data_IF_146874476045
#
_entry.id   IF_146874476045
#
_cell.length_a   1.000
_cell.length_b   1.000
_cell.length_c   1.000
_cell.angle_alpha   90.00
_cell.angle_beta   90.00
_cell.angle_gamma   90.00
#
_symmetry.space_group_name_H-M   'P 1'
#
loop_
_entity.id
_entity.type
_entity.pdbx_description
1 polymer ?
#
# COMPACT_ATOMS: atom_id res chain seq x y z
N UNK A 1 -0.69 6.90 -30.39
CA UNK A 1 0.43 7.10 -29.71
C UNK A 1 -0.05 8.67 -28.70
N UNK A 2 -0.01 7.81 -27.69
CA UNK A 2 0.78 9.09 -26.18
C UNK A 2 1.63 9.29 -26.20
N UNK A 3 1.56 11.08 -26.28
CA UNK A 3 2.64 11.69 -26.16
C UNK A 3 3.62 11.54 -24.84
N UNK A 4 4.86 11.43 -25.46
CA UNK A 4 6.07 11.34 -24.34
C UNK A 4 5.35 11.75 -23.23
N UNK A 5 5.54 11.80 -21.84
CA UNK A 5 5.56 12.64 -20.98
C UNK A 5 6.85 13.06 -20.42
N UNK A 6 6.99 14.57 -21.10
CA UNK A 6 7.98 15.19 -20.44
C UNK A 6 8.45 15.54 -19.18
N UNK A 7 9.08 14.57 -18.21
CA UNK A 7 9.61 15.02 -16.52
C UNK A 7 10.89 15.93 -16.69
N UNK A 8 10.91 15.86 -15.14
CA UNK A 8 12.53 16.72 -14.54
C UNK A 8 12.66 15.82 -13.51
N UNK A 9 13.84 15.38 -12.86
CA UNK A 9 13.95 14.94 -11.80
C UNK A 9 15.61 15.76 -11.05
N UNK A 10 15.10 15.82 -9.77
CA UNK A 10 15.89 16.81 -8.82
C UNK A 10 15.87 16.64 -7.56
N UNK A 11 16.64 17.26 -6.37
CA UNK A 11 16.49 16.97 -5.02
C UNK A 11 15.39 17.80 -5.15
N UNK A 12 15.11 17.37 -3.45
CA UNK A 12 14.02 18.04 -2.91
C UNK A 12 14.36 19.26 -2.29
N UNK A 13 13.38 20.25 -2.30
CA UNK A 13 13.45 21.58 -1.47
C UNK A 13 12.43 21.75 -1.10
N UNK A 14 12.84 22.85 -0.36
CA UNK A 14 11.67 23.67 0.80
C UNK A 14 10.54 23.99 0.43
N UNK A 15 9.59 23.48 0.57
CA UNK A 15 8.00 23.52 -0.11
C UNK A 15 7.51 22.53 -0.71
N UNK A 16 8.34 21.29 -1.36
CA UNK A 16 8.02 20.31 -1.41
C UNK A 16 6.73 19.15 -0.67
N UNK A 17 6.89 19.62 0.62
CA UNK A 17 6.41 18.70 1.57
C UNK A 17 5.08 18.65 1.85
N UNK A 18 4.36 19.13 0.99
CA UNK A 18 2.87 19.25 0.62
C UNK A 18 2.81 18.02 -0.53
N UNK A 19 3.77 17.86 -1.42
CA UNK A 19 3.40 17.37 -2.49
C UNK A 19 3.84 16.05 -2.84
N UNK A 20 5.14 16.14 -1.85
CA UNK A 20 5.68 14.87 -1.40
C UNK A 20 4.87 14.00 -0.80
N UNK A 21 4.42 14.68 0.55
CA UNK A 21 3.20 14.12 1.29
C UNK A 21 2.05 13.15 0.44
N UNK A 22 1.41 13.91 -0.52
CA UNK A 22 0.43 13.74 -0.92
C UNK A 22 0.78 12.63 -1.98
N UNK A 23 1.97 12.44 -2.38
CA UNK A 23 2.32 11.32 -3.69
C UNK A 23 2.75 9.82 -3.12
N UNK A 24 2.95 10.25 -1.63
CA UNK A 24 3.82 9.16 -1.08
C UNK A 24 2.38 8.74 -0.22
N UNK A 25 1.07 9.23 0.21
CA UNK A 25 0.27 9.08 1.08
C UNK A 25 -0.72 7.82 -0.08
N UNK A 26 -0.47 8.29 -1.89
CA UNK A 26 -1.11 7.18 -3.01
C UNK A 26 -0.62 6.07 -2.84
N UNK A 27 0.57 5.48 -2.70
CA UNK A 27 1.38 4.83 -2.42
C UNK A 27 1.22 3.99 -1.01
N UNK A 28 1.46 4.49 -0.24
CA UNK A 28 1.97 4.36 1.54
C UNK A 28 0.90 4.26 2.34
N UNK A 29 -0.30 5.17 1.97
CA UNK A 29 -1.58 4.78 2.77
C UNK A 29 -1.12 6.58 3.47
N UNK A 30 -2.55 7.23 3.96
CA UNK A 30 -2.41 8.37 4.34
C UNK A 30 -2.10 9.22 5.24
N UNK A 31 -0.53 10.31 4.75
CA UNK A 31 0.53 10.55 5.60
C UNK A 31 -0.35 12.28 5.29
N UNK A 32 0.44 13.04 6.51
CA UNK A 32 0.56 14.61 6.70
C UNK A 32 1.95 14.75 6.20
N UNK A 33 2.15 15.96 5.48
CA UNK A 33 3.50 16.80 5.56
C UNK A 33 4.20 16.87 6.79
N UNK A 34 3.66 16.99 8.13
CA UNK A 34 4.04 17.27 9.15
C UNK A 34 4.77 16.12 9.61
N UNK A 35 3.89 14.87 9.23
CA UNK A 35 4.28 13.81 9.77
C UNK A 35 5.41 12.56 8.72
N UNK A 36 5.34 13.34 7.79
CA UNK A 36 6.61 12.56 6.43
C UNK A 36 7.73 13.15 6.91
N UNK A 37 7.42 14.77 7.09
CA UNK A 37 9.35 15.46 7.53
C UNK A 37 9.43 14.96 9.11
N UNK A 38 8.78 14.82 9.97
CA UNK A 38 8.92 13.73 11.23
C UNK A 38 9.18 11.96 10.90
N UNK A 39 9.38 11.64 10.39
CA UNK A 39 9.45 10.01 9.60
C UNK A 39 11.14 10.51 9.40
N UNK A 40 11.10 11.59 8.65
CA UNK A 40 12.46 11.80 7.85
C UNK A 40 13.87 11.93 8.73
N UNK A 41 13.42 13.10 9.33
CA UNK A 41 14.25 13.54 10.73
C UNK A 41 14.40 12.52 11.67
N UNK A 42 13.62 11.65 12.09
CA UNK A 42 13.55 10.17 13.20
C UNK A 42 14.54 9.30 12.43
N UNK A 43 14.44 9.02 10.91
CA UNK A 43 15.41 8.09 10.57
C UNK A 43 16.48 8.39 10.07
N UNK A 44 17.31 9.72 9.90
CA UNK A 44 18.06 10.20 9.25
C UNK A 44 18.06 9.93 7.42
N UNK A 45 16.90 10.77 7.01
CA UNK A 45 16.85 11.17 5.77
C UNK A 45 17.48 12.54 5.53
N UNK A 46 18.32 12.70 4.80
CA UNK A 46 18.89 14.34 4.54
C UNK A 46 17.84 14.93 3.23
N UNK A 47 17.94 16.27 2.82
CA UNK A 47 17.03 17.03 2.21
C UNK A 47 18.04 16.46 0.99
N UNK A 48 19.33 16.44 0.93
CA UNK A 48 20.33 16.11 -0.61
C UNK A 48 20.19 14.52 -0.63
N UNK A 49 19.24 13.71 -0.04
CA UNK A 49 18.68 12.36 0.02
C UNK A 49 17.90 12.11 -0.77
N UNK A 50 16.54 13.45 -1.00
CA UNK A 50 15.26 12.86 -1.08
C UNK A 50 15.48 13.39 -2.92
N UNK A 51 14.90 12.88 -3.34
CA UNK A 51 14.98 12.66 -5.01
C UNK A 51 13.51 13.33 -5.61
N UNK A 52 13.31 14.23 -6.55
CA UNK A 52 11.51 14.46 -7.24
C UNK A 52 11.57 14.17 -8.41
N UNK A 53 10.55 13.71 -9.00
CA UNK A 53 9.75 13.69 -10.12
C UNK A 53 9.02 14.64 -10.52
N UNK A 54 9.17 15.44 -11.52
CA UNK A 54 8.06 16.76 -11.57
C UNK A 54 7.59 16.21 -13.10
N UNK A 55 6.58 16.02 -13.54
CA UNK A 55 5.73 16.34 -14.67
C UNK A 55 4.63 17.38 -14.79
N UNK A 56 4.32 17.85 -15.86
CA UNK A 56 3.55 18.52 -15.89
C UNK A 56 3.40 19.68 -14.65
N UNK A 57 4.31 20.25 -14.43
CA UNK A 57 4.63 21.10 -13.33
C UNK A 57 4.29 20.78 -11.92
N UNK A 58 4.20 19.39 -11.78
CA UNK A 58 3.38 18.69 -10.35
C UNK A 58 4.71 17.67 -10.28
N UNK A 59 5.01 17.64 -8.48
CA UNK A 59 5.81 16.59 -7.98
C UNK A 59 4.59 15.50 -8.56
N UNK A 60 5.64 14.04 -9.36
CA UNK A 60 4.15 13.16 -9.20
C UNK A 60 5.25 11.60 -8.83
N UNK A 61 6.67 12.07 -8.46
CA UNK A 61 7.03 10.59 -8.14
C UNK A 61 8.40 11.01 -7.15
N UNK A 62 8.83 10.04 -5.98
CA UNK A 62 9.47 10.33 -4.81
C UNK A 62 10.49 8.62 -5.05
N UNK A 63 11.92 9.40 -4.49
CA UNK A 63 12.75 8.42 -4.06
C UNK A 63 13.54 9.10 -2.62
N UNK A 64 13.63 8.08 -1.97
CA UNK A 64 14.81 8.83 -1.36
C UNK A 64 15.65 7.33 -0.19
N UNK A 65 16.63 8.37 0.54
CA UNK A 65 17.58 7.05 0.74
C UNK A 65 18.05 7.08 1.96
N UNK A 66 18.71 6.69 2.88
CA UNK A 66 19.63 6.75 4.18
C UNK A 66 20.47 5.79 4.33
N UNK A 67 21.59 6.42 5.49
CA UNK A 67 22.81 5.88 6.01
C UNK A 67 22.13 4.54 6.49
N UNK A 68 22.53 3.01 6.09
CA UNK A 68 22.15 2.36 7.23
C UNK A 68 23.67 1.32 7.32
N UNK A 69 23.90 0.57 8.42
CA UNK A 69 25.03 -0.32 8.72
C UNK A 69 24.14 -1.67 8.37
N UNK A 70 24.50 -2.50 7.45
CA UNK A 70 23.89 -3.41 7.16
C UNK A 70 25.14 -4.88 7.94
N UNK A 71 24.81 -5.84 8.44
CA UNK A 71 25.78 -6.50 8.70
C UNK A 71 25.17 -7.54 7.55
N UNK A 72 26.41 -8.01 6.99
CA UNK A 72 26.65 -9.13 5.39
C UNK A 72 27.40 -10.38 6.00
N UNK A 73 26.67 -10.85 7.23
CA UNK A 73 27.68 -11.88 7.84
C UNK A 73 29.16 -12.20 8.75
N UNK A 74 29.58 -13.25 9.30
CA UNK A 74 30.70 -13.15 9.24
C UNK A 74 32.07 -12.21 10.11
N UNK A 75 30.61 -11.31 10.67
CA UNK A 75 31.42 -9.64 11.85
C UNK A 75 31.45 -8.84 10.48
N UNK A 76 31.26 -8.82 9.70
CA UNK A 76 31.63 -7.73 8.05
C UNK A 76 30.25 -6.88 8.22
N UNK A 77 30.38 -5.32 8.51
CA UNK A 77 29.18 -4.48 8.57
C UNK A 77 29.90 -3.49 7.95
N UNK A 78 28.66 -3.24 6.37
CA UNK A 78 28.96 -2.38 5.71
C UNK A 78 28.12 -0.97 5.63
N UNK A 79 28.62 0.02 5.26
CA UNK A 79 27.55 1.59 5.22
C UNK A 79 26.95 1.23 3.82
N UNK A 80 25.17 1.45 3.80
CA UNK A 80 24.16 1.33 3.10
C UNK A 80 23.77 2.53 2.91
N UNK A 81 23.38 2.53 1.83
CA UNK A 81 21.74 3.20 1.13
C UNK A 81 20.96 2.62 1.56
N UNK A 82 20.07 2.54 2.38
CA UNK A 82 18.83 1.73 2.30
C UNK A 82 17.71 2.57 1.34
N UNK A 83 17.40 2.37 0.76
CA UNK A 83 16.23 3.11 -0.32
C UNK A 83 15.28 3.39 0.28
N UNK A 84 14.18 4.17 0.17
CA UNK A 84 12.95 4.32 0.42
C UNK A 84 11.81 5.27 -0.13
N UNK A 85 10.64 5.26 0.09
CA UNK A 85 10.17 6.18 -0.51
C UNK A 85 9.88 6.00 -1.75
N UNK A 86 9.85 4.95 -2.52
CA UNK A 86 9.65 4.81 -3.74
C UNK A 86 8.10 5.11 -4.23
N UNK A 87 7.77 5.87 -5.06
CA UNK A 87 6.30 6.10 -5.24
C UNK A 87 6.40 6.77 -6.25
N UNK A 88 5.30 6.39 -7.20
CA UNK A 88 4.87 7.66 -8.15
C UNK A 88 3.49 7.55 -8.30
N UNK A 89 3.01 8.44 -8.97
CA UNK A 89 0.96 8.93 -8.99
C UNK A 89 0.98 8.22 -9.95
N UNK A 90 -0.68 7.03 -10.11
CA UNK A 90 -0.68 6.01 -10.80
C UNK A 90 -1.10 6.90 -12.50
N UNK A 91 -1.09 8.06 -12.79
CA UNK A 91 -1.33 8.41 -13.68
C UNK A 91 -0.16 8.94 -14.75
N UNK A 92 0.96 8.58 -13.59
CA UNK A 92 2.50 8.83 -14.01
C UNK A 92 3.77 7.59 -14.46
N UNK A 93 3.05 6.40 -13.98
CA UNK A 93 2.99 4.89 -13.91
C UNK A 93 4.04 4.10 -15.31
N UNK A 94 4.90 3.37 -15.47
CA UNK A 94 5.02 2.75 -16.52
C UNK A 94 5.49 4.39 -17.99
N UNK A 95 6.11 5.21 -17.04
CA UNK A 95 6.87 6.02 -17.85
C UNK A 95 8.50 6.23 -17.79
N UNK A 96 9.46 5.54 -16.90
CA UNK A 96 10.47 5.67 -16.64
C UNK A 96 10.67 6.28 -15.51
N UNK A 97 10.15 6.79 -14.84
CA UNK A 97 10.62 8.25 -13.23
C UNK A 97 11.07 7.60 -12.43
N UNK A 98 10.49 6.21 -11.91
CA UNK A 98 10.89 5.57 -10.86
C UNK A 98 12.74 5.21 -10.97
N UNK A 99 12.62 4.80 -12.42
CA UNK A 99 13.86 4.25 -12.30
C UNK A 99 15.02 5.28 -12.74
N UNK A 100 14.77 6.35 -13.38
CA UNK A 100 15.89 7.38 -13.41
C UNK A 100 16.06 8.00 -11.97
N UNK A 101 14.91 7.97 -11.15
CA UNK A 101 15.14 8.82 -9.70
C UNK A 101 16.04 7.51 -9.24
N UNK A 102 15.74 6.19 -9.28
CA UNK A 102 16.66 5.16 -8.58
C UNK A 102 18.26 5.19 -9.02
N UNK A 103 18.30 5.65 -10.03
CA UNK A 103 19.73 5.90 -10.72
C UNK A 103 20.56 7.24 -10.26
N UNK A 104 19.89 8.43 -10.09
CA UNK A 104 20.44 9.24 -9.18
C UNK A 104 20.75 9.12 -7.87
N UNK A 105 19.54 8.32 -7.05
CA UNK A 105 19.92 8.24 -5.94
C UNK A 105 21.17 7.01 -5.46
N UNK A 106 21.01 5.74 -6.70
CA UNK A 106 22.22 5.13 -6.49
C UNK A 106 23.19 5.61 -6.84
N UNK A 107 23.42 6.85 -8.24
CA UNK A 107 24.80 7.31 -8.22
C UNK A 107 25.39 8.60 -7.02
N UNK A 108 24.24 9.39 -6.10
CA UNK A 108 24.55 10.12 -4.88
C UNK A 108 24.74 9.21 -4.05
N UNK A 109 24.39 8.11 -4.04
CA UNK A 109 25.25 7.17 -2.43
C UNK A 109 26.58 6.72 -3.17
N UNK A 110 26.86 6.59 -4.59
CA UNK A 110 28.11 6.23 -4.88
C UNK A 110 29.37 7.17 -4.44
N UNK A 111 28.95 8.47 -5.27
CA UNK A 111 29.42 9.21 -4.38
C UNK A 111 29.88 10.24 -3.19
N UNK A 112 28.64 9.69 -2.24
CA UNK A 112 28.64 9.57 -0.76
C UNK A 112 29.97 8.22 -0.01
N UNK A 113 30.14 7.70 -1.26
CA UNK A 113 31.12 6.54 -0.21
C UNK A 113 31.05 5.22 0.07
N UNK A 114 29.09 5.36 -0.63
CA UNK A 114 28.37 3.91 -0.42
C UNK A 114 28.53 2.85 -1.72
N UNK A 115 28.74 1.68 -0.84
CA UNK A 115 29.38 0.61 -1.86
C UNK A 115 28.11 -0.32 -2.60
N UNK A 116 27.23 -0.29 -1.61
CA UNK A 116 25.72 -0.94 -2.11
C UNK A 116 24.53 -0.14 -1.50
N UNK A 117 23.78 -0.48 -1.92
CA UNK A 117 22.13 -0.55 -1.65
C UNK A 117 21.40 -1.62 -1.39
N UNK A 118 20.15 -1.14 -0.40
CA UNK A 118 19.18 -2.07 0.00
C UNK A 118 18.33 -1.42 0.41
N UNK A 119 16.34 -2.38 0.01
CA UNK A 119 15.52 -2.38 0.29
C UNK A 119 14.91 -3.13 0.75
N UNK A 120 13.49 -2.67 0.83
CA UNK A 120 12.66 -4.19 1.27
C UNK A 120 11.30 -3.89 0.39
N UNK A 121 11.23 -5.01 0.02
CA UNK A 121 9.44 -4.99 -1.28
C UNK A 121 9.10 -6.31 -0.88
N UNK A 122 7.54 -6.23 -1.80
CA UNK A 122 6.80 -7.67 -1.50
C UNK A 122 7.70 -8.53 -2.75
N UNK A 123 7.67 -9.44 -2.77
CA UNK A 123 7.73 -10.10 -3.99
C UNK A 123 6.56 -9.82 -4.90
N UNK A 124 5.37 -9.86 -5.15
CA UNK A 124 4.54 -9.55 -5.79
C UNK A 124 4.32 -8.21 -6.50
N UNK A 125 5.14 -7.07 -5.44
CA UNK A 125 5.30 -5.42 -6.19
C UNK A 125 6.26 -5.57 -7.42
N UNK A 126 4.97 -4.82 -8.27
CA UNK A 126 5.64 -4.50 -9.45
C UNK A 126 6.47 -4.05 -9.83
N UNK A 127 7.03 -3.25 -8.96
CA UNK A 127 7.91 -2.10 -9.04
C UNK A 127 9.78 -3.10 -8.84
N UNK A 128 9.59 -4.86 -8.30
CA UNK A 128 10.32 -5.65 -8.45
C UNK A 128 11.07 -5.64 -9.31
N UNK A 129 10.62 -5.73 -10.73
CA UNK A 129 11.23 -6.04 -11.95
C UNK A 129 12.42 -5.00 -12.21
N UNK A 130 12.18 -3.58 -11.58
CA UNK A 130 12.48 -2.30 -11.53
C UNK A 130 14.29 -2.11 -11.30
N UNK A 131 13.93 -2.94 -9.31
CA UNK A 131 14.68 -3.31 -8.77
C UNK A 131 15.45 -4.11 -9.69
N UNK A 132 15.23 -5.47 -10.04
CA UNK A 132 16.14 -6.43 -10.84
C UNK A 132 17.13 -5.60 -12.17
N UNK A 133 16.23 -4.79 -12.61
CA UNK A 133 17.20 -3.98 -14.05
C UNK A 133 18.77 -3.35 -13.41
N UNK A 134 17.87 -2.50 -12.16
CA UNK A 134 18.75 -1.84 -11.78
C UNK A 134 20.17 -2.76 -11.28
N UNK A 135 20.29 -4.13 -11.12
CA UNK A 135 20.96 -4.68 -10.76
C UNK A 135 21.22 -4.97 -9.08
N UNK A 136 19.99 -4.82 -8.47
CA UNK A 136 20.01 -5.75 -7.34
C UNK A 136 19.25 -6.83 -7.37
N UNK A 137 19.36 -7.75 -6.47
CA UNK A 137 19.32 -8.99 -6.28
C UNK A 137 18.71 -9.29 -4.70
N UNK A 138 18.09 -10.31 -4.76
CA UNK A 138 17.19 -10.61 -3.95
C UNK A 138 17.74 -11.51 -3.23
N UNK A 139 18.27 -11.22 -1.58
CA UNK A 139 19.58 -11.60 -0.85
C UNK A 139 18.73 -12.81 0.44
N UNK A 140 17.19 -12.00 0.73
CA UNK A 140 16.39 -12.17 2.41
C UNK A 140 15.31 -12.49 2.08
N UNK A 141 14.61 -13.37 2.32
CA UNK A 141 12.71 -13.28 2.02
C UNK A 141 12.61 -13.81 3.86
N UNK A 142 11.42 -12.50 3.78
CA UNK A 142 11.02 -12.87 5.07
C UNK A 142 9.77 -13.48 5.06
N UNK A 143 9.33 -14.12 6.53
CA UNK A 143 7.80 -14.32 6.46
C UNK A 143 7.14 -13.72 7.41
N UNK A 144 6.46 -13.05 7.66
CA UNK A 144 5.52 -12.56 8.90
C UNK A 144 4.35 -13.20 9.23
N UNK A 145 4.33 -13.85 10.67
CA UNK A 145 3.68 -14.04 11.49
C UNK A 145 2.78 -13.12 12.04
N UNK A 146 1.99 -12.98 12.44
CA UNK A 146 0.78 -12.09 12.96
C UNK A 146 0.02 -13.20 13.78
N UNK A 147 -0.19 -12.91 14.90
CA UNK A 147 -1.63 -13.13 15.88
C UNK A 147 -2.38 -12.21 16.09
N UNK A 148 -3.76 -12.41 15.67
CA UNK A 148 -4.50 -11.77 15.97
C UNK A 148 -5.53 -11.72 17.86
N UNK A 149 -4.91 -11.22 18.52
CA UNK A 149 -5.61 -11.33 20.42
C UNK A 149 -7.24 -11.00 20.20
N UNK A 150 -7.59 -9.94 18.87
CA UNK A 150 -8.63 -9.38 19.70
C UNK A 150 -9.39 -8.99 18.29
N UNK A 151 -9.86 -9.35 17.30
CA UNK A 151 -9.93 -9.58 15.81
C UNK A 151 -11.20 -8.41 15.89
N UNK A 152 -12.19 -8.88 16.32
CA UNK A 152 -13.58 -7.51 16.69
C UNK A 152 -12.79 -6.38 16.63
N UNK A 153 -12.06 -5.99 17.55
CA UNK A 153 -11.12 -4.82 17.69
C UNK A 153 -10.66 -3.84 16.78
N UNK A 154 -9.77 -5.06 16.16
CA UNK A 154 -9.46 -4.76 14.82
C UNK A 154 -9.82 -3.94 13.78
N UNK A 155 -11.14 -5.07 13.20
CA UNK A 155 -12.67 -4.80 12.38
C UNK A 155 -13.07 -3.28 12.75
N UNK A 156 -13.59 -3.21 13.77
CA UNK A 156 -13.88 -1.77 14.11
C UNK A 156 -13.22 -0.89 13.78
N UNK A 157 -11.89 -0.82 14.02
CA UNK A 157 -10.54 0.29 13.69
C UNK A 157 -10.66 0.19 12.35
N UNK A 158 -10.67 -0.96 11.56
CA UNK A 158 -10.60 -1.19 9.99
C UNK A 158 -11.73 -0.41 9.11
N UNK A 159 -12.77 -0.63 9.86
CA UNK A 159 -13.98 -0.12 9.53
C UNK A 159 -13.64 1.62 9.54
N UNK A 160 -13.70 1.86 10.82
CA UNK A 160 -12.94 3.43 11.20
C UNK A 160 -12.18 4.11 10.06
N UNK A 161 -11.37 3.69 9.81
CA UNK A 161 -9.91 4.14 8.97
C UNK A 161 -10.84 4.12 7.15
N UNK A 162 -11.76 3.09 6.88
CA UNK A 162 -12.33 2.72 5.68
C UNK A 162 -13.14 3.82 5.64
N UNK A 163 -13.78 4.20 6.32
CA UNK A 163 -14.81 5.64 6.88
C UNK A 163 -13.93 7.10 6.49
N UNK A 164 -12.68 6.99 6.85
CA UNK A 164 -11.84 8.28 6.61
C UNK A 164 -11.58 8.31 5.33
N UNK A 165 -10.88 7.18 4.92
CA UNK A 165 -10.79 7.39 3.29
C UNK A 165 -11.90 7.28 2.35
N UNK A 166 -12.98 7.42 2.89
CA UNK A 166 -14.18 7.67 2.14
C UNK A 166 -14.34 9.35 1.77
N UNK A 167 -14.46 9.55 2.50
CA UNK A 167 -14.69 11.69 3.16
C UNK A 167 -13.82 12.32 1.87
N UNK A 168 -12.45 11.83 1.52
CA UNK A 168 -11.56 12.18 0.70
C UNK A 168 -11.69 11.51 -0.80
N UNK A 169 -12.52 10.82 -1.00
CA UNK A 169 -12.23 10.20 -2.32
C UNK A 169 -13.84 10.36 -2.84
N UNK A 170 -14.13 11.05 -4.09
CA UNK A 170 -15.19 11.09 -4.82
C UNK A 170 -15.82 10.43 -6.11
N UNK A 171 -14.42 9.82 -6.03
CA UNK A 171 -14.47 8.03 -6.64
C UNK A 171 -14.91 6.93 -6.03
N UNK A 172 -14.54 6.63 -5.05
CA UNK A 172 -15.19 5.63 -4.02
C UNK A 172 -16.61 6.18 -3.14
N UNK A 173 -17.10 7.38 -3.27
CA UNK A 173 -18.54 7.93 -3.09
C UNK A 173 -19.74 7.39 -4.13
N UNK A 174 -18.90 7.84 -5.48
CA UNK A 174 -19.56 7.58 -6.75
C UNK A 174 -19.45 6.06 -6.78
N UNK A 175 -18.54 5.26 -6.50
CA UNK A 175 -19.13 3.61 -6.46
C UNK A 175 -19.78 3.05 -6.01
N UNK A 176 -19.55 3.90 -4.42
CA UNK A 176 -20.61 3.04 -3.78
C UNK A 176 -21.93 3.84 -3.41
N UNK A 177 -22.53 4.61 -4.43
CA UNK A 177 -23.74 4.89 -4.58
C UNK A 177 -24.71 4.33 -4.75
N UNK A 178 -25.92 3.94 -4.13
CA UNK A 178 -26.68 3.46 -4.04
C UNK A 178 -26.39 1.85 -3.35
N UNK A 179 -24.88 1.22 -3.00
CA UNK A 179 -24.80 -0.15 -2.63
C UNK A 179 -25.08 0.27 -0.96
N UNK A 180 -26.13 0.25 -0.32
CA UNK A 180 -26.85 -0.10 1.25
C UNK A 180 -27.15 -1.52 1.18
N UNK A 181 -26.27 -2.46 1.45
CA UNK A 181 -25.69 -3.61 1.89
C UNK A 181 -25.04 -3.94 3.41
N UNK A 182 -25.89 -5.06 4.07
CA UNK A 182 -25.50 -5.81 4.91
C UNK A 182 -24.35 -7.08 4.85
N UNK A 183 -23.15 -7.10 4.99
CA UNK A 183 -21.96 -7.86 5.28
C UNK A 183 -22.22 -8.56 6.31
N UNK A 184 -21.99 -10.26 6.36
CA UNK A 184 -22.07 -10.96 7.52
C UNK A 184 -20.39 -11.93 7.13
N UNK A 185 -19.37 -12.20 7.81
CA UNK A 185 -18.43 -12.70 7.79
C UNK A 185 -18.14 -13.66 8.77
N UNK A 186 -18.41 -14.66 8.35
CA UNK A 186 -17.75 -15.96 9.56
C UNK A 186 -16.52 -16.53 9.52
N UNK A 187 -15.81 -16.27 10.20
CA UNK A 187 -14.49 -16.55 10.56
C UNK A 187 -14.44 -17.50 11.41
N UNK A 188 -14.00 -18.91 10.66
CA UNK A 188 -14.19 -20.19 11.48
C UNK A 188 -13.86 -20.20 12.84
N UNK A 189 -12.16 -19.64 12.67
CA UNK A 189 -11.18 -19.91 14.20
C UNK A 189 -11.40 -18.58 14.36
N UNK A 190 -12.11 -17.64 14.56
CA UNK A 190 -12.48 -16.57 15.64
C UNK A 190 -13.40 -15.96 15.96
N UNK A 191 -15.02 -16.06 14.70
CA UNK A 191 -15.82 -15.93 15.60
C UNK A 191 -16.79 -14.77 13.94
N UNK A 192 -17.59 -14.56 14.45
CA UNK A 192 -18.32 -13.59 13.53
C UNK A 192 -18.32 -12.08 13.21
N UNK A 193 -17.33 -11.33 12.28
CA UNK A 193 -18.43 -10.10 12.27
C UNK A 193 -19.05 -9.66 11.05
N UNK A 194 -19.53 -8.37 11.50
CA UNK A 194 -20.74 -7.72 10.34
C UNK A 194 -20.63 -6.37 10.34
N UNK A 195 -20.80 -5.57 9.36
CA UNK A 195 -21.03 -4.74 8.86
C UNK A 195 -21.76 -4.41 8.11
N UNK A 196 -22.68 -3.08 7.93
CA UNK A 196 -23.55 -2.67 6.80
C UNK A 196 -22.65 -1.41 6.18
N UNK A 197 -23.26 -0.77 5.14
CA UNK A 197 -23.14 0.51 4.41
C UNK A 197 -24.27 1.11 4.40
N UNK A 198 -24.69 2.43 4.62
CA UNK A 198 -25.48 3.28 4.97
C UNK A 198 -25.38 3.99 4.75
N UNK A 199 -26.12 5.34 3.64
CA UNK A 199 -25.80 7.14 3.59
C UNK A 199 -23.75 7.39 3.34
N UNK A 200 -23.51 6.15 2.74
CA UNK A 200 -22.15 6.59 2.53
C UNK A 200 -21.60 5.99 3.89
N UNK A 201 -21.75 5.50 4.46
CA UNK A 201 -20.99 4.94 6.18
C UNK A 201 -21.03 3.80 6.08
N UNK A 202 -20.05 3.20 6.48
CA UNK A 202 -19.54 1.72 7.02
C UNK A 202 -20.34 2.06 8.87
N UNK A 203 -20.93 0.59 8.84
CA UNK A 203 -21.57 0.86 10.19
C UNK A 203 -21.42 -1.03 10.34
N UNK A 204 -19.91 -0.98 11.86
CA UNK A 204 -20.36 -2.10 12.43
C UNK A 204 -21.59 -2.74 13.30
N UNK A 205 -22.29 -3.69 12.88
CA UNK A 205 -23.10 -4.31 13.90
C UNK A 205 -22.30 -5.13 14.72
N UNK A 206 -23.13 -4.65 16.09
CA UNK A 206 -22.37 -5.24 16.86
C UNK A 206 -23.16 -6.94 17.24
N UNK A 207 -24.16 -7.00 16.73
CA UNK A 207 -24.81 -8.28 16.87
C UNK A 207 -24.92 -8.52 15.05
N UNK A 208 -24.29 -9.97 14.55
CA UNK A 208 -24.55 -10.17 13.32
C UNK A 208 -25.96 -10.64 12.84
N UNK A 209 -26.60 -9.97 12.01
CA UNK A 209 -27.84 -10.29 11.25
C UNK A 209 -28.04 -11.92 11.16
N UNK A 210 -29.34 -12.42 11.60
CA UNK A 210 -29.50 -13.60 11.18
C UNK A 210 -29.83 -13.83 9.52
N UNK A 211 -30.09 -12.43 8.73
CA UNK A 211 -29.94 -12.81 7.67
C UNK A 211 -29.26 -11.29 6.84
N UNK A 212 -27.95 -11.49 6.39
CA UNK A 212 -27.21 -10.39 6.02
C UNK A 212 -27.84 -10.60 4.61
N UNK A 213 -27.40 -9.74 3.52
CA UNK A 213 -27.48 -9.29 2.12
C UNK A 213 -26.45 -10.11 1.23
N UNK A 214 -25.13 -10.12 1.99
CA UNK A 214 -23.91 -10.83 1.92
C UNK A 214 -23.38 -11.66 2.55
N UNK A 215 -23.65 -12.72 2.57
CA UNK A 215 -22.55 -13.82 3.86
C UNK A 215 -21.57 -14.72 2.83
N UNK A 216 -20.65 -14.07 3.94
CA UNK A 216 -19.72 -15.48 3.60
C UNK A 216 -18.58 -16.32 4.61
N UNK A 217 -18.02 -17.38 4.64
CA UNK A 217 -17.63 -17.92 5.72
C UNK A 217 -16.21 -18.50 5.31
N UNK A 218 -15.03 -18.25 5.70
CA UNK A 218 -13.52 -18.24 5.73
C UNK A 218 -13.14 -18.70 7.06
N UNK A 219 -11.61 -19.07 7.08
CA UNK A 219 -10.89 -18.62 8.32
C UNK A 219 -9.99 -17.41 7.96
N UNK A 220 -8.97 -17.09 9.56
CA UNK A 220 -8.69 -15.67 9.31
C UNK A 220 -7.89 -15.41 8.67
N UNK A 221 -6.67 -16.82 8.45
CA UNK A 221 -5.51 -16.44 7.60
C UNK A 221 -5.80 -16.45 6.18
N UNK A 222 -6.84 -17.18 5.67
CA UNK A 222 -7.49 -16.85 4.25
C UNK A 222 -8.00 -15.43 4.27
N UNK A 223 -8.57 -15.24 5.00
CA UNK A 223 -9.46 -13.85 4.86
C UNK A 223 -7.79 -12.16 4.89
N UNK A 224 -6.80 -12.74 6.12
CA UNK A 224 -6.30 -11.65 6.11
C UNK A 224 -5.13 -11.97 4.53
N UNK A 225 -4.89 -12.88 4.06
CA UNK A 225 -4.31 -13.51 3.01
C UNK A 225 -4.83 -12.51 1.58
N UNK A 226 -6.42 -13.00 1.58
CA UNK A 226 -7.22 -11.86 0.25
C UNK A 226 -7.64 -10.30 0.42
N UNK A 227 -7.44 -9.63 2.14
CA UNK A 227 -7.34 -8.56 2.20
C UNK A 227 -5.92 -7.52 1.59
N UNK A 228 -4.87 -8.67 1.58
CA UNK A 228 -3.39 -7.87 1.12
C UNK A 228 -3.09 -8.46 -0.28
N UNK A 229 -4.23 -9.12 -0.67
CA UNK A 229 -4.02 -9.86 -1.98
C UNK A 229 -2.87 -10.59 -2.32
N UNK A 230 -2.40 -11.20 -1.13
CA UNK A 230 -1.70 -12.28 -1.26
C UNK A 230 -2.54 -13.58 -1.82
N UNK A 231 -3.52 -14.20 -1.81
CA UNK A 231 -4.73 -14.79 -2.32
C UNK A 231 -5.36 -14.31 -3.13
N UNK A 232 -5.69 -14.53 -4.22
CA UNK A 232 -6.74 -14.05 -4.78
C UNK A 232 -8.09 -14.96 -4.30
N UNK A 233 -9.45 -13.81 -4.69
CA UNK A 233 -10.41 -14.60 -4.62
C UNK A 233 -11.20 -15.52 -4.81
N UNK A 234 -10.91 -15.76 -6.37
CA UNK A 234 -11.24 -17.14 -7.16
C UNK A 234 -10.67 -18.14 -6.48
N UNK A 235 -9.33 -18.43 -6.21
CA UNK A 235 -8.63 -19.12 -6.00
C UNK A 235 -8.93 -19.83 -4.96
N UNK A 236 -9.22 -18.83 -3.79
CA UNK A 236 -10.06 -19.12 -2.28
C UNK A 236 -11.43 -19.83 -2.54
N UNK A 237 -11.98 -19.08 -3.37
CA UNK A 237 -13.38 -19.93 -3.54
C UNK A 237 -13.24 -21.09 -3.94
N UNK A 238 -12.32 -21.01 -5.20
CA UNK A 238 -12.57 -22.53 -5.86
C UNK A 238 -11.65 -23.84 -4.88
N UNK A 239 -10.90 -23.27 -4.40
CA UNK A 239 -10.14 -24.36 -3.12
C UNK A 239 -11.14 -24.58 -1.82
N UNK A 240 -12.28 -23.85 -1.74
CA UNK A 240 -13.27 -24.09 -0.76
C UNK A 240 -12.66 -23.42 0.29
N UNK A 241 -11.28 -22.46 0.57
CA UNK A 241 -11.12 -21.94 1.73
C UNK A 241 -12.11 -20.52 2.16
N UNK A 242 -12.91 -19.83 0.89
CA UNK A 242 -14.02 -19.22 0.95
C UNK A 242 -14.83 -19.73 0.35
N UNK A 243 -16.47 -19.60 1.08
CA UNK A 243 -17.17 -20.20 1.02
C UNK A 243 -18.39 -18.40 0.87
N UNK A 244 -19.22 -18.23 -0.27
CA UNK A 244 -20.24 -17.33 -0.77
C UNK A 244 -21.66 -18.76 -0.34
N UNK A 245 -22.09 -17.86 0.57
CA UNK A 245 -23.60 -18.68 1.19
C UNK A 245 -24.56 -18.05 0.52
N UNK A 246 -24.55 -16.59 0.24
CA UNK A 246 -25.12 -15.40 0.04
C UNK A 246 -24.33 -14.47 -0.39
N UNK A 247 -25.42 -13.85 -1.77
CA UNK A 247 -24.55 -12.54 -2.33
C UNK A 247 -24.81 -13.11 -3.69
N UNK A 248 -25.01 -11.22 -4.60
CA UNK A 248 -25.35 -11.45 -5.99
C UNK A 248 -23.55 -10.94 -6.89
N UNK A 249 -23.31 -11.39 -8.26
CA UNK A 249 -21.83 -11.38 -8.68
C UNK A 249 -21.55 -9.77 -8.19
N UNK A 250 -22.28 -8.80 -8.79
CA UNK A 250 -21.95 -7.33 -8.34
C UNK A 250 -22.18 -6.64 -6.86
N UNK A 251 -22.11 -7.54 -6.23
CA UNK A 251 -22.33 -7.19 -4.47
C UNK A 251 -20.92 -8.13 -4.26
N UNK A 252 -20.04 -9.25 -5.11
CA UNK A 252 -19.36 -10.06 -4.66
C UNK A 252 -18.31 -8.72 -4.97
N UNK A 253 -18.16 -8.46 -6.42
CA UNK A 253 -17.40 -7.64 -6.98
C UNK A 253 -16.78 -6.28 -6.25
N UNK A 254 -18.27 -5.97 -5.70
CA UNK A 254 -18.13 -4.34 -4.60
C UNK A 254 -17.41 -4.90 -3.41
N UNK A 255 -17.59 -6.30 -2.73
CA UNK A 255 -17.00 -6.48 -1.65
C UNK A 255 -15.78 -7.04 -1.32
N UNK A 256 -15.12 -7.03 -2.87
CA UNK A 256 -13.67 -7.60 -3.48
C UNK A 256 -13.18 -6.14 -2.69
N UNK A 257 -13.43 -5.01 -3.44
CA UNK A 257 -12.99 -3.40 -3.57
C UNK A 257 -12.83 -2.81 -2.15
N UNK A 258 -14.07 -2.63 -1.63
CA UNK A 258 -13.68 -2.76 -0.21
C UNK A 258 -13.09 -3.21 0.75
N UNK A 259 -12.68 -4.58 0.94
CA UNK A 259 -12.16 -5.57 1.46
C UNK A 259 -10.68 -4.98 1.23
N UNK A 260 -10.23 -4.65 0.05
CA UNK A 260 -9.04 -4.53 -0.72
C UNK A 260 -8.16 -2.58 -0.41
N UNK A 261 -9.49 -2.10 -0.10
CA UNK A 261 -9.60 -0.22 -0.36
C UNK A 261 -8.86 -0.07 -2.08
N UNK A 262 -9.58 -0.78 -2.89
CA UNK A 262 -9.24 -0.57 -3.72
C UNK A 262 -10.40 -0.29 -4.50
N UNK A 263 -10.37 1.54 -4.81
CA UNK A 263 -11.33 2.47 -5.48
C UNK A 263 -11.43 2.93 -6.79
N UNK A 264 -10.15 2.75 -7.35
CA UNK A 264 -9.17 3.48 -8.46
C UNK A 264 -9.38 1.99 -10.00
N UNK A 265 -9.69 0.77 -9.46
CA UNK A 265 -9.74 -0.14 -10.34
C UNK A 265 -11.31 -0.33 -10.85
#
# INVERSE_FOLDING_TARGET
>A
MAKPVRYTVRNYMKGDEIALARNSSECFGPVTPRRLMDWYRRNGVRPENIFVGIADGKLVSGVDFVFKRLHHGEGVYLQTAGVSGVCTDSDYRCKGLVSNLMKLALDKSRQQGLSNASLYTGLDNSAHRIYERLGFVDVLTWRTYIKYTDYPFLFARWLRELNRSLKGSKVALKRLEGWEKSVKIVLTNVGTVAFRLRKNRFQRLSKPPKKADIELSTDLETYVKIRRGVVQWEEAVKDGRLCLSKGDRADVEMLKRILRWKWDE
#
